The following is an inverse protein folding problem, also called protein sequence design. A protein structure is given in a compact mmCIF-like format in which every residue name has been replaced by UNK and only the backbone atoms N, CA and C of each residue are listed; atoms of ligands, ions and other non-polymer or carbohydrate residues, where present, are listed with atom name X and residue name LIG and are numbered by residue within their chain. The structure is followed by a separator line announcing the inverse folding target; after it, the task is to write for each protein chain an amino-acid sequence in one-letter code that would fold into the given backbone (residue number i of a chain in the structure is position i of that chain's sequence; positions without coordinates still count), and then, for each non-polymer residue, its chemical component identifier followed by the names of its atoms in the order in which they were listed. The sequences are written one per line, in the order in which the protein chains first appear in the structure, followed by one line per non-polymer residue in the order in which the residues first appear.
data_IF_242863022473
#
_entry.id   IF_242863022473
#
_cell.length_a   1.000
_cell.length_b   1.000
_cell.length_c   1.000
_cell.angle_alpha   90.00
_cell.angle_beta   90.00
_cell.angle_gamma   90.00
#
_symmetry.space_group_name_H-M   'P 1'
#
loop_
_entity.id
_entity.type
_entity.pdbx_description
1 polymer ?
#
# COMPACT_ATOMS: atom_id res chain seq x y z
N UNK A 1 -17.34 4.66 11.49
CA UNK A 1 -15.74 4.38 11.55
C UNK A 1 -14.81 5.02 12.42
N UNK A 2 -14.38 3.98 13.63
CA UNK A 2 -13.72 4.82 14.78
C UNK A 2 -12.14 4.66 14.17
N UNK A 3 -10.98 5.15 14.72
CA UNK A 3 -9.64 5.68 14.40
C UNK A 3 -9.28 4.16 14.22
N UNK A 4 -9.31 3.00 15.17
CA UNK A 4 -8.22 1.71 14.09
C UNK A 4 -9.07 0.90 13.68
N UNK A 5 -10.10 0.97 13.12
CA UNK A 5 -11.32 0.80 11.96
C UNK A 5 -10.84 1.15 10.59
N UNK A 6 -10.18 2.50 10.70
CA UNK A 6 -9.94 3.39 9.27
C UNK A 6 -8.66 3.23 9.15
N UNK A 7 -7.58 2.84 10.71
CA UNK A 7 -6.32 2.26 10.56
C UNK A 7 -5.95 0.87 9.42
N UNK A 8 -6.82 0.48 9.93
CA UNK A 8 -7.38 -1.23 9.41
C UNK A 8 -7.39 -1.21 7.91
N UNK A 9 -8.69 -0.13 7.30
CA UNK A 9 -9.10 -0.27 6.63
C UNK A 9 -8.12 -0.03 5.46
N UNK A 10 -7.42 1.56 5.95
CA UNK A 10 -6.58 1.87 4.94
C UNK A 10 -5.11 1.00 5.42
N UNK A 11 -4.60 0.15 6.03
CA UNK A 11 -3.38 -1.05 5.85
C UNK A 11 -3.97 -2.03 5.18
N UNK A 12 -5.23 -2.56 4.78
CA UNK A 12 -5.58 -3.33 4.24
C UNK A 12 -5.88 -3.14 2.72
N UNK A 13 -5.95 -1.59 2.57
CA UNK A 13 -6.49 -1.31 1.36
C UNK A 13 -4.93 -0.55 0.64
N UNK A 14 -4.44 -0.18 1.23
CA UNK A 14 -3.14 0.52 0.39
C UNK A 14 -2.22 0.19 0.18
N UNK A 15 -2.15 -1.45 -0.23
CA UNK A 15 -1.09 -2.22 -0.83
C UNK A 15 -1.04 -1.61 -2.38
N UNK A 16 -1.70 -1.83 -3.21
CA UNK A 16 -0.84 -1.73 -4.40
C UNK A 16 -1.73 -0.72 -5.45
N UNK A 17 -2.65 0.28 -5.55
CA UNK A 17 -3.49 0.73 -6.36
C UNK A 17 -2.93 2.56 -6.25
N UNK A 18 -3.13 2.81 -5.02
CA UNK A 18 -3.18 3.85 -4.24
C UNK A 18 -2.02 4.92 -3.59
N UNK A 19 -0.64 3.70 -3.46
CA UNK A 19 0.83 4.25 -3.29
C UNK A 19 1.39 5.77 -4.37
N UNK A 20 1.27 6.56 -3.59
CA UNK A 20 1.85 7.47 -4.51
C UNK A 20 3.64 7.07 -4.77
N UNK A 21 4.30 6.23 -3.72
CA UNK A 21 5.64 5.57 -4.26
C UNK A 21 5.57 5.21 -5.87
N UNK A 22 4.81 4.88 -5.95
CA UNK A 22 4.85 4.13 -7.37
C UNK A 22 5.24 5.17 -8.62
N UNK A 23 4.47 6.63 -8.46
CA UNK A 23 4.82 7.96 -9.42
C UNK A 23 6.42 8.04 -9.15
N UNK A 24 7.30 8.23 -7.61
CA UNK A 24 8.63 8.49 -7.42
C UNK A 24 9.57 7.42 -8.01
N UNK A 25 9.04 5.99 -8.03
CA UNK A 25 9.56 4.83 -8.70
C UNK A 25 9.79 5.47 -10.08
N UNK A 26 9.30 5.47 -10.70
CA UNK A 26 9.29 5.73 -12.15
C UNK A 26 10.05 7.36 -12.23
N UNK A 27 9.74 8.38 -11.58
CA UNK A 27 10.52 9.44 -11.75
C UNK A 27 11.69 9.19 -11.52
N UNK A 28 12.43 8.41 -10.21
CA UNK A 28 14.02 8.15 -10.14
C UNK A 28 14.21 7.28 -11.12
N UNK A 29 13.72 5.83 -11.89
CA UNK A 29 14.19 5.47 -12.92
C UNK A 29 14.38 6.27 -14.23
N UNK A 30 13.61 7.19 -14.67
CA UNK A 30 13.32 8.31 -15.46
C UNK A 30 14.76 9.29 -15.36
N UNK A 31 15.11 9.78 -13.75
CA UNK A 31 16.48 10.47 -13.86
C UNK A 31 17.39 10.14 -14.30
N UNK A 32 17.69 8.40 -13.63
CA UNK A 32 18.68 7.32 -14.12
C UNK A 32 19.09 7.27 -15.50
N UNK A 33 17.63 7.36 -16.05
CA UNK A 33 18.42 6.80 -17.61
C UNK A 33 18.71 8.33 -17.98
N UNK A 34 18.04 9.71 -18.27
CA UNK A 34 18.61 10.59 -18.33
C UNK A 34 20.12 10.82 -18.12
N UNK A 35 20.23 11.05 -16.41
CA UNK A 35 21.72 10.94 -16.41
C UNK A 35 22.70 9.85 -16.86
N UNK A 36 22.98 8.70 -17.32
CA UNK A 36 23.68 7.82 -17.86
C UNK A 36 23.97 8.24 -19.14
N UNK A 37 22.62 9.27 -19.73
CA UNK A 37 23.19 9.73 -21.17
C UNK A 37 23.55 11.00 -21.29
N UNK A 38 24.31 11.38 -19.94
CA UNK A 38 25.37 12.69 -19.37
C UNK A 38 26.21 12.32 -19.04
N UNK A 39 26.55 11.11 -18.15
CA UNK A 39 27.65 10.34 -18.00
C UNK A 39 28.02 9.45 -17.69
N UNK A 40 27.92 8.86 -18.89
CA UNK A 40 27.56 7.42 -19.33
C UNK A 40 26.92 6.17 -18.46
N UNK A 41 27.22 4.71 -18.67
CA UNK A 41 26.44 3.86 -18.24
C UNK A 41 26.91 3.37 -17.05
N UNK A 42 28.36 3.36 -16.97
CA UNK A 42 29.22 2.95 -15.80
C UNK A 42 28.90 3.73 -14.48
N UNK A 43 29.15 5.19 -14.66
CA UNK A 43 29.35 6.07 -13.43
C UNK A 43 27.62 6.32 -12.89
N UNK A 44 27.05 6.25 -13.92
CA UNK A 44 24.87 6.62 -13.43
C UNK A 44 24.71 5.00 -12.82
N UNK A 45 25.10 3.65 -13.12
CA UNK A 45 24.71 2.99 -12.47
C UNK A 45 25.20 2.89 -11.19
N UNK A 46 26.70 3.04 -11.05
CA UNK A 46 27.16 3.10 -9.50
C UNK A 46 26.63 4.00 -9.06
N UNK A 47 26.36 5.42 -9.13
CA UNK A 47 25.94 6.52 -8.38
C UNK A 47 24.10 6.07 -8.21
N UNK A 48 23.84 5.83 -9.06
CA UNK A 48 22.20 4.81 -9.20
C UNK A 48 21.69 4.28 -7.98
N UNK A 49 22.24 2.88 -7.93
CA UNK A 49 22.55 2.01 -6.59
C UNK A 49 22.97 2.42 -5.46
N UNK A 50 23.84 3.92 -5.27
CA UNK A 50 23.78 4.59 -3.99
C UNK A 50 22.22 5.23 -3.29
N UNK A 51 22.29 5.85 -4.70
CA UNK A 51 20.64 6.48 -4.61
C UNK A 51 19.29 5.74 -3.86
N UNK A 52 19.36 4.68 -4.99
CA UNK A 52 18.15 3.89 -3.78
C UNK A 52 18.52 3.07 -3.13
N UNK A 53 19.51 2.94 -2.61
CA UNK A 53 19.74 2.91 -1.44
C UNK A 53 19.73 1.11 -1.09
N UNK A 54 19.09 0.65 -0.01
CA UNK A 54 18.37 -0.33 0.34
C UNK A 54 17.71 -1.13 -0.76
N UNK A 55 17.32 -0.49 -1.91
CA UNK A 55 16.67 -1.16 -2.42
C UNK A 55 17.54 -1.71 -3.82
N UNK A 56 18.57 -1.70 -3.77
CA UNK A 56 19.99 -1.83 -4.69
C UNK A 56 20.11 -3.37 -4.45
N UNK A 57 19.64 -4.92 -4.72
CA UNK A 57 20.13 -6.19 -3.92
C UNK A 57 21.16 -6.67 -5.06
N UNK A 58 20.82 -6.33 -6.28
CA UNK A 58 21.69 -7.34 -7.13
C UNK A 58 22.76 -6.22 -7.68
N UNK A 59 23.53 -5.45 -7.29
CA UNK A 59 24.25 -4.26 -7.67
C UNK A 59 24.17 -3.82 -8.83
N UNK A 60 25.01 -2.47 -9.05
CA UNK A 60 24.70 -1.71 -9.82
C UNK A 60 24.37 -1.84 -11.23
N UNK A 61 24.83 -2.52 -11.84
CA UNK A 61 23.99 -2.75 -13.04
C UNK A 61 22.32 -3.24 -13.04
N UNK A 62 21.94 -3.58 -12.23
CA UNK A 62 20.93 -4.30 -11.81
C UNK A 62 19.79 -3.28 -11.49
N UNK A 63 20.44 -1.93 -11.02
CA UNK A 63 19.34 -0.83 -9.94
C UNK A 63 17.80 -0.48 -10.40
N UNK A 64 17.54 -1.04 -11.76
CA UNK A 64 16.67 -0.57 -12.44
C UNK A 64 15.55 -1.86 -12.32
N UNK A 65 16.02 -3.03 -12.35
CA UNK A 65 15.18 -4.02 -12.15
C UNK A 65 15.04 -4.42 -10.38
N UNK A 66 16.01 -4.05 -10.02
CA UNK A 66 16.24 -3.43 -8.09
C UNK A 66 14.92 -2.73 -8.17
N UNK A 67 15.32 -1.71 -8.83
CA UNK A 67 13.76 -0.13 -8.53
C UNK A 67 12.49 -0.84 -8.22
N UNK A 68 12.27 -1.53 -9.74
CA UNK A 68 10.80 -1.59 -10.26
C UNK A 68 10.44 -3.18 -9.12
N UNK A 69 11.24 -3.74 -8.59
CA UNK A 69 10.87 -5.26 -8.07
C UNK A 69 10.67 -4.60 -6.28
N UNK A 70 11.35 -3.47 -6.01
CA UNK A 70 11.07 -3.03 -4.75
C UNK A 70 10.30 -1.84 -4.53
N UNK A 71 9.61 -1.55 -5.17
CA UNK A 71 8.25 -0.53 -5.71
C UNK A 71 8.00 -0.26 -5.02
N UNK A 72 6.78 -1.27 -4.11
CA UNK A 72 6.06 -1.48 -3.27
C UNK A 72 7.39 -1.28 -1.93
N UNK A 73 8.66 -1.05 -1.46
CA UNK A 73 8.95 -0.67 -0.52
C UNK A 73 9.77 1.05 -0.68
N UNK A 74 9.77 1.09 -1.58
CA UNK A 74 9.78 2.63 -1.77
C UNK A 74 9.18 3.85 -0.71
N UNK A 75 8.37 3.51 0.10
CA UNK A 75 7.48 4.34 0.72
C UNK A 75 8.27 3.66 2.02
N UNK A 76 8.72 3.10 2.16
CA UNK A 76 9.02 2.62 3.89
C UNK A 76 10.83 3.09 3.78
N UNK A 77 11.61 3.09 2.51
CA UNK A 77 12.87 3.11 2.27
C UNK A 77 12.92 4.80 1.86
N UNK A 78 12.37 5.37 1.76
CA UNK A 78 12.43 7.07 1.37
C UNK A 78 12.25 7.80 2.02
N UNK A 79 12.74 8.80 2.72
CA UNK A 79 12.54 9.93 3.50
C UNK A 79 11.12 10.40 3.49
N UNK A 80 11.22 10.63 2.04
CA UNK A 80 9.21 11.23 1.53
C UNK A 80 8.51 10.12 1.38
N UNK A 81 8.93 8.71 1.36
CA UNK A 81 7.92 7.54 1.26
C UNK A 81 6.93 7.58 2.41
N UNK A 82 7.46 7.95 3.68
CA UNK A 82 6.61 7.54 4.87
C UNK A 82 6.01 9.20 5.03
N UNK A 83 6.54 10.23 4.62
CA UNK A 83 5.88 11.37 4.71
C UNK A 83 4.07 10.92 3.31
N UNK A 84 4.46 10.44 2.54
CA UNK A 84 3.50 10.09 1.23
C UNK A 84 2.50 9.51 2.06
N UNK A 85 2.80 8.06 2.94
CA UNK A 85 2.06 7.29 3.32
C UNK A 85 1.13 8.16 4.48
N UNK A 86 1.66 8.85 5.11
CA UNK A 86 0.94 9.35 6.64
C UNK A 86 0.10 10.48 5.42
N UNK A 87 0.43 11.09 4.91
CA UNK A 87 -0.49 11.68 3.57
C UNK A 87 -1.62 11.53 2.95
N UNK A 88 -1.31 10.27 2.77
CA UNK A 88 -2.47 9.23 2.13
C UNK A 88 -3.46 8.85 3.13
N UNK A 89 -2.74 8.73 4.59
CA UNK A 89 -4.33 8.40 5.52
C UNK A 89 -4.55 9.58 5.88
N UNK A 90 -4.11 10.84 5.86
CA UNK A 90 -5.06 11.87 6.19
C UNK A 90 -6.18 12.49 5.05
N UNK A 91 -5.45 12.06 3.80
CA UNK A 91 -5.85 12.60 2.58
C UNK A 91 -7.39 11.45 2.43
N UNK A 92 -7.14 10.53 2.33
CA UNK A 92 -8.84 9.55 2.47
C UNK A 92 -9.27 9.18 3.27
N UNK A 93 -8.56 9.39 4.71
CA UNK A 93 -9.23 8.68 6.08
C UNK A 93 -9.23 9.61 7.25
N UNK A 94 -8.90 10.57 6.94
CA UNK A 94 -9.25 11.64 8.14
C UNK A 94 -8.54 11.39 9.17
N UNK A 95 -7.30 10.71 9.49
CA UNK A 95 -6.36 10.03 9.96
C UNK A 95 -5.11 10.60 10.51
N UNK A 96 -4.27 11.09 11.32
CA UNK A 96 -2.56 11.44 11.76
C UNK A 96 -2.05 9.66 12.03
N UNK A 97 -1.69 9.16 11.06
CA UNK A 97 -1.15 7.81 12.09
C UNK A 97 -0.10 7.63 13.06
N UNK A 98 0.56 9.13 13.12
CA UNK A 98 1.71 9.63 13.91
C UNK A 98 1.37 10.53 15.24
N UNK A 99 -0.05 10.39 15.12
CA UNK A 99 -0.56 11.25 16.47
C UNK A 99 -0.13 10.55 17.80
N UNK A 100 -0.01 11.44 18.53
CA UNK A 100 0.72 10.39 19.93
C UNK A 100 -0.25 11.42 20.94
N UNK A 101 -0.83 10.60 22.32
CA UNK A 101 -1.67 10.56 23.07
C UNK A 101 -1.40 11.70 23.67
N UNK A 102 0.01 12.72 23.89
CA UNK A 102 0.54 14.01 24.53
C UNK A 102 0.23 15.10 23.08
N UNK A 103 0.09 14.98 22.27
CA UNK A 103 0.13 16.29 21.06
C UNK A 103 -1.07 16.59 21.42
N UNK A 104 -0.96 17.73 20.95
CA UNK A 104 -1.99 19.12 21.07
C UNK A 104 -2.43 18.87 19.45
N UNK A 105 -3.89 19.06 19.43
CA UNK A 105 -4.34 20.07 18.13
C UNK A 105 -3.34 20.49 17.17
N UNK A 106 -3.15 21.35 17.34
CA UNK A 106 -1.90 22.47 17.05
C UNK A 106 -0.62 22.26 16.75
N UNK A 107 0.06 20.65 17.29
CA UNK A 107 1.18 19.92 16.52
C UNK A 107 0.78 18.79 15.95
N UNK A 108 0.08 18.50 15.77
CA UNK A 108 -0.75 17.95 14.28
C UNK A 108 -1.06 18.63 13.29
N UNK A 109 -1.41 19.75 13.27
CA UNK A 109 -1.94 20.67 12.09
C UNK A 109 -1.21 21.40 11.99
N UNK A 110 0.21 21.70 12.58
CA UNK A 110 1.78 22.30 12.31
C UNK A 110 2.13 21.24 11.27
N UNK A 111 2.27 19.90 11.71
CA UNK A 111 2.97 18.95 11.40
C UNK A 111 1.83 18.43 9.93
N UNK A 112 0.99 18.30 9.86
CA UNK A 112 0.12 18.32 8.55
C UNK A 112 0.53 19.45 7.67
N UNK A 113 0.33 20.78 8.51
CA UNK A 113 0.41 21.49 7.00
C UNK A 113 1.81 21.30 6.85
N UNK A 114 3.23 21.36 7.06
CA UNK A 114 3.87 21.07 6.86
C UNK A 114 4.54 19.53 5.76
N UNK A 115 3.77 18.75 6.03
CA UNK A 115 3.73 17.42 5.08
C UNK A 115 2.86 18.01 3.64
N UNK A 116 2.12 18.86 3.67
CA UNK A 116 1.21 19.01 2.61
C UNK A 116 2.33 20.27 1.86
N UNK A 117 2.90 21.32 2.52
CA UNK A 117 3.73 22.05 1.97
C UNK A 117 5.11 21.15 1.55
N UNK A 118 5.73 20.34 1.91
CA UNK A 118 6.84 19.54 1.42
C UNK A 118 6.48 18.96 0.23
N UNK A 119 5.07 18.41 0.16
CA UNK A 119 5.06 17.60 -0.40
C UNK A 119 4.50 18.37 -2.14
N UNK A 120 4.28 19.36 -2.08
CA UNK A 120 3.63 20.37 -2.84
C UNK A 120 4.89 20.96 -3.84
N UNK A 121 5.35 21.07 -2.89
CA UNK A 121 7.35 21.84 -3.06
C UNK A 121 8.04 20.40 -4.16
N UNK A 122 7.84 19.16 -3.86
CA UNK A 122 8.41 18.26 -4.76
C UNK A 122 7.22 18.01 -6.05
N UNK A 123 6.19 18.12 -6.00
CA UNK A 123 5.29 17.80 -6.94
C UNK A 123 5.61 19.06 -8.05
N UNK A 124 6.32 20.62 -7.53
CA UNK A 124 6.16 21.73 -7.63
C UNK A 124 7.55 21.47 -8.88
N UNK A 125 8.50 20.39 -8.69
CA UNK A 125 9.78 20.44 -8.68
C UNK A 125 9.97 19.07 -9.96
N UNK A 126 9.23 18.52 -9.60
CA UNK A 126 8.91 17.15 -10.66
C UNK A 126 8.32 17.33 -12.38
N UNK A 127 9.34 17.26 -12.94
CA UNK A 127 8.65 16.93 -14.20
C UNK A 127 7.72 15.96 -15.19
N UNK A 128 6.98 15.81 -14.20
CA UNK A 128 6.22 14.48 -14.28
C UNK A 128 5.31 13.71 -15.61
N UNK A 129 5.21 15.02 -16.30
CA UNK A 129 4.42 15.18 -17.95
C UNK A 129 5.86 15.07 -18.52
N UNK A 130 6.93 15.51 -18.88
CA UNK A 130 7.74 15.73 -19.15
C UNK A 130 8.83 14.40 -19.57
N UNK A 131 8.66 13.36 -18.23
CA UNK A 131 9.12 12.39 -18.19
C UNK A 131 8.57 10.89 -17.81
N UNK A 132 7.36 11.39 -17.60
CA UNK A 132 6.18 9.81 -17.32
C UNK A 132 5.45 10.37 -18.72
N UNK A 133 5.01 11.28 -18.97
CA UNK A 133 4.04 11.39 -19.71
C UNK A 133 2.84 10.97 -19.39
N UNK A 134 1.70 11.58 -19.94
CA UNK A 134 -0.01 11.51 -20.24
C UNK A 134 -0.12 10.63 -19.28
N UNK A 135 0.04 9.04 -19.82
CA UNK A 135 -0.54 7.99 -19.18
C UNK A 135 0.02 7.52 -17.97
N UNK A 136 0.71 8.54 -17.07
CA UNK A 136 1.63 8.27 -15.85
C UNK A 136 0.65 7.81 -14.79
N UNK A 137 1.56 7.09 -13.64
CA UNK A 137 0.68 7.25 -12.16
C UNK A 137 0.54 8.54 -11.55
N UNK A 138 -0.58 8.61 -11.56
CA UNK A 138 -1.17 10.10 -10.65
C UNK A 138 -1.29 10.16 -9.48
N UNK A 139 -1.09 8.81 -8.25
CA UNK A 139 -1.20 8.88 -7.37
C UNK A 139 -0.69 9.56 -6.56
N UNK A 140 0.58 10.42 -6.54
CA UNK A 140 1.09 11.17 -6.18
C UNK A 140 0.65 12.45 -6.15
N UNK A 141 0.04 13.44 -7.45
CA UNK A 141 -0.84 14.17 -7.69
C UNK A 141 -2.10 14.25 -7.13
N UNK A 142 -2.62 13.20 -6.65
CA UNK A 142 -4.15 12.71 -6.23
C UNK A 142 -4.12 12.77 -4.70
N UNK A 143 -2.97 12.48 -4.46
CA UNK A 143 -2.64 12.10 -3.16
C UNK A 143 -2.76 13.58 -2.70
N UNK A 144 -1.85 14.49 -3.19
CA UNK A 144 -1.63 15.75 -2.98
C UNK A 144 -2.85 16.49 -2.95
N UNK A 145 -4.04 16.78 -4.25
CA UNK A 145 -5.12 17.09 -4.64
C UNK A 145 -5.62 16.94 -3.49
N UNK A 146 -6.08 15.55 -2.91
CA UNK A 146 -7.25 15.03 -1.87
C UNK A 146 -6.51 15.72 -0.46
N UNK A 147 -5.20 15.74 -0.18
CA UNK A 147 -4.71 17.09 0.83
C UNK A 147 -4.85 17.49 1.64
N UNK A 148 -4.84 18.53 0.12
CA UNK A 148 -4.83 19.77 0.37
C UNK A 148 -6.47 20.25 0.59
N UNK A 149 -6.93 19.65 -0.53
CA UNK A 149 -8.85 19.62 -0.07
C UNK A 149 -9.39 19.36 1.06
N UNK A 150 -8.71 18.06 1.67
CA UNK A 150 -8.91 17.87 2.91
C UNK A 150 -8.79 19.07 3.92
N UNK A 151 -7.71 19.40 3.90
CA UNK A 151 -6.81 20.68 4.99
C UNK A 151 -7.82 21.51 4.84
N UNK A 152 -8.77 22.14 3.27
CA UNK A 152 -9.61 22.61 3.03
C UNK A 152 -10.66 22.68 3.73
N UNK A 153 -11.50 21.39 3.84
CA UNK A 153 -12.71 21.20 4.43
C UNK A 153 -12.68 21.05 6.02
N UNK A 154 -11.50 21.28 6.71
CA UNK A 154 -10.98 20.73 8.28
C UNK A 154 -10.74 22.27 8.64
N UNK A 155 -10.67 23.31 7.75
CA UNK A 155 -10.07 24.60 7.76
C UNK A 155 -11.63 25.97 7.27
N UNK A 156 -12.86 25.20 6.63
CA UNK A 156 -13.40 25.85 5.97
C UNK A 156 -13.22 26.83 5.04
N UNK A 157 -12.40 26.85 4.38
CA UNK A 157 -11.80 26.75 2.67
C UNK A 157 -12.58 26.52 1.84
N UNK A 158 -12.84 27.05 0.86
CA UNK A 158 -13.59 26.13 -0.17
C UNK A 158 -12.44 25.19 -1.26
N UNK A 159 -13.19 23.87 -1.55
CA UNK A 159 -12.52 23.17 -2.40
C UNK A 159 -12.30 22.54 -3.79
N UNK A 160 -11.67 22.50 -3.99
CA UNK A 160 -11.79 22.11 -5.61
C UNK A 160 -12.94 21.03 -6.28
N UNK A 161 -13.65 20.80 -7.22
CA UNK A 161 -14.50 20.21 -7.69
C UNK A 161 -14.09 18.64 -7.80
N UNK A 162 -12.95 18.69 -8.56
CA UNK A 162 -12.08 17.11 -8.72
C UNK A 162 -11.88 16.58 -7.20
N UNK A 163 -11.25 17.16 -6.59
CA UNK A 163 -11.19 16.39 -4.86
C UNK A 163 -12.71 15.87 -4.21
N UNK A 164 -13.46 16.78 -4.46
CA UNK A 164 -14.56 16.44 -3.90
C UNK A 164 -15.39 15.65 -4.85
N UNK A 165 -15.32 15.53 -6.46
CA UNK A 165 -15.55 14.03 -7.08
C UNK A 165 -15.01 12.87 -6.70
N UNK A 166 -13.59 12.98 -6.29
CA UNK A 166 -12.92 11.81 -5.67
C UNK A 166 -13.57 11.38 -4.58
N UNK A 167 -13.94 12.66 -3.56
CA UNK A 167 -14.12 12.32 -1.85
C UNK A 167 -16.13 11.79 -2.53
N UNK A 168 -16.80 12.17 -3.19
CA UNK A 168 -17.91 11.96 -3.48
C UNK A 168 -17.98 10.41 -4.01
N UNK A 169 -17.27 10.04 -4.27
CA UNK A 169 -17.13 8.79 -5.05
C UNK A 169 -17.98 8.77 -6.54
N UNK A 170 -17.78 9.99 -7.10
CA UNK A 170 -19.23 10.69 -8.19
C UNK A 170 -17.52 11.06 -9.23
N UNK A 171 -18.09 10.67 -10.67
CA UNK A 171 -17.24 11.18 -11.78
C UNK A 171 -16.90 12.19 -12.04
N UNK A 172 -15.95 12.99 -12.77
CA UNK A 172 -15.86 14.70 -13.11
C UNK A 172 -17.36 14.98 -13.83
N UNK A 173 -17.94 14.23 -14.74
CA UNK A 173 -19.21 14.45 -15.24
C UNK A 173 -20.06 14.38 -14.59
N UNK A 174 -20.06 13.54 -13.76
CA UNK A 174 -21.51 14.09 -12.70
C UNK A 174 -21.25 15.17 -11.51
N UNK A 175 -19.66 15.37 -11.06
CA UNK A 175 -19.39 16.72 -10.74
C UNK A 175 -19.84 17.86 -11.29
N UNK A 176 -19.84 17.91 -12.84
CA UNK A 176 -20.17 19.32 -13.86
C UNK A 176 -22.05 19.62 -13.44
N UNK A 177 -22.28 17.97 -13.38
CA UNK A 177 -23.72 18.33 -12.94
C UNK A 177 -24.22 19.08 -12.43
N UNK A 178 -23.67 19.04 -11.28
CA UNK A 178 -23.65 19.49 -9.72
C UNK A 178 -23.73 21.28 -9.98
N UNK A 179 -22.70 21.10 -10.52
CA UNK A 179 -21.99 22.64 -10.36
C UNK A 179 -22.49 23.83 -11.49
N UNK A 180 -23.46 23.15 -11.98
CA UNK A 180 -24.38 23.62 -13.34
C UNK A 180 -25.25 23.19 -13.85
N UNK A 181 -26.41 23.71 -14.33
CA UNK A 181 -27.75 23.67 -14.36
C UNK A 181 -28.97 23.35 -13.80
N UNK A 182 -29.58 22.40 -14.35
CA UNK A 182 -31.00 22.41 -13.17
C UNK A 182 -31.08 21.17 -12.24
N UNK A 183 -29.89 20.58 -11.73
CA UNK A 183 -29.32 20.29 -10.44
C UNK A 183 -28.48 21.09 -10.03
N UNK A 184 -27.85 22.00 -9.85
CA UNK A 184 -26.77 23.02 -9.48
C UNK A 184 -27.64 22.65 -7.90
N UNK A 185 -26.52 21.99 -6.75
CA UNK A 185 -26.86 22.31 -5.37
C UNK A 185 -25.62 23.01 -5.14
N UNK A 186 -24.32 23.63 -5.85
CA UNK A 186 -23.15 23.93 -5.10
C UNK A 186 -23.22 25.50 -5.20
N UNK A 187 -22.52 26.28 -4.78
CA UNK A 187 -22.60 27.90 -5.21
C UNK A 187 -21.04 27.71 -5.32
N UNK A 188 -20.79 28.12 -6.19
CA UNK A 188 -19.03 28.91 -6.88
C UNK A 188 -18.29 30.18 -5.93
N UNK A 189 -17.26 29.74 -5.59
CA UNK A 189 -16.31 30.75 -4.63
C UNK A 189 -14.94 30.65 -5.70
N UNK A 190 -14.96 31.68 -7.03
CA UNK A 190 -13.65 31.62 -7.38
C UNK A 190 -13.57 29.91 -8.07
N UNK A 191 -14.56 29.42 -8.76
CA UNK A 191 -14.47 28.20 -9.35
C UNK A 191 -14.57 26.64 -8.34
N UNK A 192 -14.15 27.25 -6.80
CA UNK A 192 -14.29 26.07 -6.11
C UNK A 192 -15.84 25.97 -5.15
N UNK A 193 -16.21 25.01 -4.64
CA UNK A 193 -17.26 25.07 -4.04
C UNK A 193 -16.96 25.48 -2.08
N UNK A 194 -17.77 26.24 -1.67
CA UNK A 194 -17.61 26.18 -0.40
C UNK A 194 -17.62 25.05 0.81
N UNK A 195 -17.17 24.97 1.92
CA UNK A 195 -16.74 24.15 2.47
C UNK A 195 -17.43 23.66 3.25
N UNK A 196 -18.85 23.58 4.20
CA UNK A 196 -20.19 24.01 4.24
C UNK A 196 -20.88 23.63 3.58
N UNK A 197 -20.91 23.59 1.99
CA UNK A 197 -22.12 22.97 1.46
C UNK A 197 -21.37 21.62 0.68
N UNK A 198 -19.98 21.45 0.64
CA UNK A 198 -19.51 20.15 0.37
C UNK A 198 -19.37 19.20 1.35
N UNK A 199 -19.43 19.39 2.84
CA UNK A 199 -19.24 18.79 4.16
C UNK A 199 -20.93 17.86 3.96
N UNK A 200 -22.21 18.94 3.43
CA UNK A 200 -23.33 18.84 4.11
C UNK A 200 -23.52 17.37 2.48
N UNK A 201 -23.14 17.63 1.63
CA UNK A 201 -22.75 16.69 0.40
C UNK A 201 -22.24 15.57 0.93
N UNK A 202 -20.96 15.63 1.58
CA UNK A 202 -20.41 14.29 1.78
C UNK A 202 -20.91 13.66 2.84
N UNK A 203 -21.83 14.08 3.41
CA UNK A 203 -22.32 13.43 4.56
C UNK A 203 -22.40 12.06 4.73
N UNK A 204 -23.69 11.96 3.36
CA UNK A 204 -24.39 10.64 3.05
C UNK A 204 -23.27 9.85 2.14
N UNK A 205 -22.07 10.24 1.83
CA UNK A 205 -21.53 9.25 0.94
C UNK A 205 -20.54 8.25 1.61
N UNK A 206 -20.52 7.44 1.38
CA UNK A 206 -19.77 6.13 1.59
C UNK A 206 -18.31 6.19 1.80
N UNK A 207 -17.74 6.49 0.02
CA UNK A 207 -16.75 7.07 -0.06
C UNK A 207 -15.92 8.23 0.64
N UNK A 208 -16.55 8.83 1.86
CA UNK A 208 -15.97 9.77 2.59
C UNK A 208 -15.72 9.56 3.69
N UNK A 209 -14.62 9.53 4.34
CA UNK A 209 -14.38 9.45 5.76
C UNK A 209 -14.16 11.55 6.85
N UNK A 210 -14.96 11.75 7.37
CA UNK A 210 -14.94 12.71 8.37
C UNK A 210 -13.58 13.04 9.03
N UNK A 211 -12.75 14.17 8.73
CA UNK A 211 -11.43 14.11 9.78
C UNK A 211 -11.86 14.09 11.13
N UNK A 212 -11.12 13.16 11.62
CA UNK A 212 -10.80 12.37 13.06
C UNK A 212 -9.52 13.04 13.75
N UNK A 213 -8.62 13.62 13.10
CA UNK A 213 -7.64 13.77 13.23
C UNK A 213 -7.10 14.89 15.25
N UNK A 214 -8.30 15.90 14.72
CA UNK A 214 -8.08 16.48 16.01
C UNK A 214 -8.91 15.56 17.19
N UNK A 215 -9.94 14.35 17.33
CA UNK A 215 -10.41 14.27 18.49
C UNK A 215 -9.46 13.08 18.76
N UNK A 216 -9.32 12.01 17.59
CA UNK A 216 -8.48 10.46 18.01
C UNK A 216 -7.39 10.37 17.85
N UNK A 217 -6.91 10.00 18.74
CA UNK A 217 -5.11 9.41 19.28
C UNK A 217 -5.28 8.11 19.34
N UNK A 218 -4.34 7.48 18.69
CA UNK A 218 -3.60 5.93 19.40
C UNK A 218 -3.75 5.90 20.54
N UNK A 219 -4.90 5.48 21.58
CA UNK A 219 -4.58 4.62 22.90
C UNK A 219 -3.34 4.49 23.35
N UNK A 220 -2.44 4.71 24.02
CA UNK A 220 -1.60 4.26 25.16
C UNK A 220 -1.87 3.39 25.92
N UNK A 221 -2.23 2.33 25.66
CA UNK A 221 -2.92 1.41 26.75
C UNK A 221 -2.12 1.16 27.97
N UNK A 222 -0.64 1.12 27.71
CA UNK A 222 0.56 0.67 28.71
C UNK A 222 0.59 -0.82 27.86
N UNK A 223 0.15 -1.11 27.46
CA UNK A 223 -0.04 -3.02 26.81
C UNK A 223 1.04 -2.35 25.56
N UNK A 224 2.03 -3.01 25.04
CA UNK A 224 2.09 -2.98 23.91
C UNK A 224 1.75 -3.57 23.09
N UNK A 225 0.08 -2.89 22.69
CA UNK A 225 -0.03 -3.38 21.36
C UNK A 225 0.98 -3.13 19.91
N UNK A 226 1.75 -4.36 19.84
CA UNK A 226 2.13 -4.81 18.96
C UNK A 226 0.85 -4.52 17.70
N UNK A 227 1.02 -3.16 16.86
CA UNK A 227 0.27 -3.46 15.83
C UNK A 227 1.79 -3.83 15.19
N UNK A 228 1.30 -5.28 15.28
CA UNK A 228 2.44 -6.18 14.74
C UNK A 228 3.20 -5.89 13.71
N UNK A 229 4.62 -5.41 14.15
CA UNK A 229 5.44 -4.70 13.19
C UNK A 229 6.26 -6.54 13.19
N UNK A 230 5.91 -7.32 13.84
CA UNK A 230 6.09 -8.55 12.86
C UNK A 230 6.58 -8.36 11.59
N UNK A 231 8.42 -8.48 11.47
CA UNK A 231 8.90 -8.24 10.40
C UNK A 231 8.03 -9.46 8.99
N UNK A 232 7.38 -8.43 8.13
CA UNK A 232 6.87 -9.06 7.24
C UNK A 232 7.50 -10.50 6.24
N UNK A 233 6.84 -11.12 6.29
CA UNK A 233 7.70 -12.68 5.54
C UNK A 233 7.35 -12.43 3.93
N UNK A 234 8.09 -12.63 3.58
CA UNK A 234 7.62 -12.75 2.17
C UNK A 234 7.92 -14.23 1.84
N UNK A 235 6.19 -14.16 1.37
CA UNK A 235 6.52 -15.64 1.18
C UNK A 235 6.01 -16.44 -0.72
N UNK A 236 5.84 -17.56 -1.06
CA UNK A 236 5.66 -17.70 -2.16
C UNK A 236 4.08 -18.06 -2.61
N UNK A 237 3.61 -17.12 -3.83
CA UNK A 237 2.72 -17.25 -4.33
C UNK A 237 2.22 -18.09 -5.42
N UNK A 238 1.60 -19.12 -5.64
CA UNK A 238 1.54 -20.06 -6.74
C UNK A 238 0.14 -19.58 -7.80
N UNK A 239 -0.12 -19.57 -9.21
CA UNK A 239 -0.63 -18.99 -10.14
C UNK A 239 -2.02 -19.25 -9.87
N UNK A 240 -2.42 -20.39 -9.00
CA UNK A 240 -3.60 -20.82 -8.38
C UNK A 240 -4.30 -19.67 -7.15
N UNK A 241 -3.01 -18.92 -6.52
CA UNK A 241 -3.38 -17.86 -5.58
C UNK A 241 -2.92 -18.57 -3.93
N UNK A 242 -2.40 -20.22 -4.38
CA UNK A 242 -2.05 -20.62 -3.22
C UNK A 242 -0.60 -20.18 -2.56
N UNK A 243 -0.61 -20.05 -0.92
CA UNK A 243 0.26 -19.34 -0.61
C UNK A 243 1.57 -20.42 0.37
N UNK A 244 2.65 -20.34 0.23
CA UNK A 244 3.17 -21.40 1.26
C UNK A 244 3.04 -20.54 3.13
N UNK A 245 2.47 -21.23 3.80
CA UNK A 245 1.67 -21.24 4.88
C UNK A 245 2.33 -21.97 6.06
N UNK A 246 2.64 -21.60 7.04
CA UNK A 246 2.65 -22.56 8.72
C UNK A 246 1.80 -23.78 8.57
N UNK A 247 0.78 -23.70 8.00
CA UNK A 247 -0.33 -25.04 8.03
C UNK A 247 0.09 -25.91 7.19
N UNK A 248 0.94 -25.53 6.74
CA UNK A 248 0.86 -26.80 4.67
C UNK A 248 1.90 -28.04 5.49
N UNK A 249 2.52 -28.24 6.94
CA UNK A 249 3.21 -29.41 7.66
C UNK A 249 2.34 -30.70 7.58
N UNK A 250 2.85 -31.19 6.56
CA UNK A 250 2.18 -32.65 7.12
C UNK A 250 3.03 -33.50 7.28
N UNK A 251 2.44 -34.16 8.42
CA UNK A 251 3.34 -35.77 8.35
C UNK A 251 4.54 -35.12 10.02
N UNK A 252 4.27 -34.42 10.17
CA UNK A 252 5.37 -33.34 10.73
C UNK A 252 6.67 -32.58 9.90
N UNK A 253 6.30 -32.60 8.82
CA UNK A 253 7.40 -31.78 7.92
C UNK A 253 6.83 -31.20 6.68
N UNK A 254 7.22 -30.31 6.14
CA UNK A 254 6.47 -29.10 5.04
C UNK A 254 7.74 -29.98 3.70
N UNK A 255 6.82 -29.84 2.58
CA UNK A 255 7.63 -30.72 0.95
C UNK A 255 7.74 -29.48 0.48
N UNK A 256 9.02 -29.60 0.33
CA UNK A 256 9.47 -28.18 -0.60
C UNK A 256 10.65 -29.13 -1.58
N UNK A 257 10.55 -28.09 -2.79
CA UNK A 257 11.20 -28.50 -4.09
C UNK A 257 10.45 -29.63 -5.35
N UNK A 258 10.98 -28.86 -6.15
CA UNK A 258 10.16 -29.54 -8.06
C UNK A 258 9.88 -31.22 -8.08
N UNK A 259 8.91 -31.90 -8.49
CA UNK A 259 8.40 -32.70 -8.39
C UNK A 259 9.71 -33.51 -8.85
N UNK A 260 10.01 -34.68 -7.88
CA UNK A 260 11.52 -35.90 -8.13
C UNK A 260 12.39 -35.11 -7.28
N UNK A 261 12.66 -34.19 -6.89
CA UNK A 261 13.99 -33.24 -6.43
C UNK A 261 13.25 -32.29 -4.83
N UNK A 262 12.16 -33.02 -4.33
CA UNK A 262 11.08 -32.75 -2.95
C UNK A 262 12.27 -33.21 -1.68
N UNK A 263 11.94 -31.96 -0.99
CA UNK A 263 12.78 -32.29 0.44
C UNK A 263 12.02 -31.88 1.47
N UNK A 264 12.05 -32.92 2.44
CA UNK A 264 11.14 -32.84 3.70
C UNK A 264 12.20 -32.25 4.87
N UNK A 265 11.17 -30.72 5.50
CA UNK A 265 12.29 -30.10 6.17
C UNK A 265 10.61 -29.77 7.64
N UNK A 266 11.49 -29.78 8.91
CA UNK A 266 10.53 -29.68 10.16
C UNK A 266 9.93 -28.61 10.65
N UNK A 267 11.36 -27.32 10.07
CA UNK A 267 11.04 -25.92 10.02
C UNK A 267 10.49 -25.09 9.11
N UNK A 268 9.07 -24.47 9.36
CA UNK A 268 8.74 -23.33 8.46
C UNK A 268 9.64 -22.20 7.93
N UNK A 269 10.62 -21.59 8.85
CA UNK A 269 11.05 -20.69 8.30
C UNK A 269 12.96 -21.35 7.77
N UNK A 270 13.06 -22.39 8.04
CA UNK A 270 14.22 -23.00 7.13
C UNK A 270 13.65 -23.58 5.86
N UNK A 271 12.09 -24.10 5.84
CA UNK A 271 11.60 -24.29 4.58
C UNK A 271 11.45 -23.33 3.25
N UNK A 272 10.98 -22.39 4.24
CA UNK A 272 11.20 -20.74 3.52
C UNK A 272 12.06 -20.45 3.07
N UNK A 273 13.19 -20.59 3.88
CA UNK A 273 15.06 -19.96 2.83
C UNK A 273 15.22 -21.03 2.08
N UNK A 274 14.67 -22.50 2.20
CA UNK A 274 15.45 -23.00 1.22
C UNK A 274 14.50 -23.03 -0.13
N UNK A 275 13.14 -22.33 0.34
CA UNK A 275 12.60 -21.97 -1.31
C UNK A 275 13.11 -20.51 -1.77
N UNK A 276 13.24 -19.83 -0.79
CA UNK A 276 13.86 -18.67 -1.66
C UNK A 276 15.17 -18.43 -1.89
N UNK A 277 16.40 -19.74 -1.66
CA UNK A 277 17.55 -20.28 -2.79
C UNK A 277 17.15 -20.93 -3.87
N UNK A 278 15.98 -21.41 -4.02
CA UNK A 278 15.51 -22.28 -5.30
C UNK A 278 15.54 -21.48 -6.32
N UNK A 279 16.19 -21.70 -7.83
CA UNK A 279 15.56 -21.01 -8.86
C UNK A 279 14.47 -20.91 -9.13
N UNK A 280 13.37 -22.67 -8.71
CA UNK A 280 11.19 -22.08 -9.39
C UNK A 280 11.44 -22.98 -7.84
N UNK A 281 11.06 -22.39 -7.07
CA UNK A 281 10.44 -22.52 -5.43
C UNK A 281 8.74 -23.34 -5.75
N UNK A 282 9.02 -24.27 -5.28
CA UNK A 282 8.41 -25.18 -5.42
C UNK A 282 7.63 -25.93 -4.04
N UNK A 283 6.54 -26.60 -3.45
CA UNK A 283 6.00 -26.25 -2.50
C UNK A 283 4.54 -28.27 -2.57
N UNK A 284 4.54 -28.81 -1.46
CA UNK A 284 3.04 -29.14 -1.61
C UNK A 284 2.17 -28.35 -0.92
N UNK A 285 0.94 -28.46 -1.36
CA UNK A 285 0.03 -28.14 -0.70
C UNK A 285 -1.83 -28.79 -0.86
N UNK A 286 -2.58 -28.75 -0.19
CA UNK A 286 -3.82 -29.51 -0.36
C UNK A 286 -4.38 -29.21 -1.63
N UNK A 287 -4.89 -29.83 -2.77
CA UNK A 287 -5.78 -29.76 -3.99
C UNK A 287 -6.82 -28.93 -3.81
N UNK A 288 -7.48 -28.15 -4.65
CA UNK A 288 -8.76 -27.33 -4.14
C UNK A 288 -10.06 -28.17 -4.32
N UNK A 289 -10.09 -29.82 -4.47
CA UNK A 289 -10.51 -30.42 -4.31
C UNK A 289 -10.40 -31.98 -3.72
N UNK A 290 -11.08 -33.25 -3.78
CA UNK A 290 -11.40 -33.94 -2.63
C UNK A 290 -10.13 -34.89 -2.38
N UNK A 291 -9.30 -34.10 -1.26
CA UNK A 291 -8.62 -34.89 -0.66
C UNK A 291 -6.94 -35.53 -0.91
N UNK A 292 -6.71 -34.74 -1.94
CA UNK A 292 -4.90 -35.07 -2.21
C UNK A 292 -4.09 -33.52 -2.25
N UNK A 293 -3.16 -33.78 -1.98
CA UNK A 293 -1.98 -32.72 -2.02
C UNK A 293 -0.75 -32.79 -3.51
N UNK A 294 -1.12 -31.15 -4.04
CA UNK A 294 -0.24 -31.25 -5.45
C UNK A 294 0.83 -30.62 -4.85
N UNK A 295 1.66 -30.67 -5.94
CA UNK A 295 2.77 -29.76 -5.99
C UNK A 295 2.88 -28.60 -6.76
N UNK A 296 2.88 -26.90 -6.22
CA UNK A 296 2.79 -25.89 -6.89
C UNK A 296 4.04 -25.61 -6.82
N UNK A 297 4.05 -24.42 -7.83
CA UNK A 297 5.49 -23.55 -8.09
C UNK A 297 5.17 -21.81 -8.20
N UNK A 298 6.21 -21.20 -7.47
CA UNK A 298 5.67 -19.84 -7.15
C UNK A 298 5.84 -19.15 -8.58
N UNK A 299 5.00 -18.18 -8.49
CA UNK A 299 5.23 -16.86 -9.56
C UNK A 299 5.53 -15.66 -9.47
N UNK A 300 4.69 -15.69 -7.90
CA UNK A 300 5.33 -14.51 -7.65
C UNK A 300 5.53 -14.15 -5.62
N UNK A 301 6.47 -13.96 -5.31
CA UNK A 301 6.48 -13.24 -3.82
C UNK A 301 5.59 -12.54 -3.26
N UNK A 302 5.14 -12.47 -1.91
CA UNK A 302 3.61 -11.89 -1.66
C UNK A 302 4.40 -11.70 -0.32
N UNK A 303 3.83 -10.41 0.38
CA UNK A 303 4.62 -9.87 1.89
C UNK A 303 3.12 -10.18 2.39
N UNK A 304 3.36 -10.73 3.70
CA UNK A 304 2.31 -10.94 4.93
C UNK A 304 2.85 -10.90 5.70
N UNK A 305 1.93 -10.85 7.06
CA UNK A 305 2.31 -10.48 8.06
C UNK A 305 2.45 -12.30 9.00
N UNK A 306 2.86 -12.35 9.93
CA UNK A 306 2.73 -13.51 10.61
C UNK A 306 1.23 -13.96 11.42
N UNK A 307 0.63 -12.74 11.49
CA UNK A 307 -1.40 -12.61 11.88
C UNK A 307 -1.90 -13.20 10.58
N UNK A 308 -1.32 -12.41 9.21
CA UNK A 308 -2.28 -13.11 8.10
C UNK A 308 -1.78 -14.50 7.42
N UNK A 309 -0.78 -14.85 7.84
CA UNK A 309 -0.33 -16.57 7.00
C UNK A 309 -1.05 -17.41 8.46
N UNK A 310 -1.03 -17.08 9.93
CA UNK A 310 -1.85 -17.97 10.55
C UNK A 310 -3.16 -17.76 10.00
N UNK A 311 -3.67 -16.64 9.80
CA UNK A 311 -5.08 -16.48 9.50
C UNK A 311 -5.57 -17.91 8.47
N UNK A 312 -4.32 -17.46 7.20
CA UNK A 312 -4.68 -18.52 6.30
C UNK A 312 -4.36 -19.67 6.36
N UNK A 313 -3.58 -19.96 7.04
CA UNK A 313 -3.17 -21.38 7.89
C UNK A 313 -4.33 -21.90 8.14
N UNK A 314 -5.36 -21.24 8.98
CA UNK A 314 -6.80 -21.44 9.74
C UNK A 314 -7.56 -22.11 8.78
N UNK A 315 -7.97 -20.62 7.34
CA UNK A 315 -8.30 -20.54 6.88
C UNK A 315 -8.64 -22.14 6.02
N UNK A 316 -7.51 -22.02 5.15
CA UNK A 316 -7.49 -23.45 4.25
C UNK A 316 -7.26 -24.96 4.88
N UNK A 317 -6.84 -24.71 6.19
CA UNK A 317 -7.03 -26.21 7.33
C UNK A 317 -8.05 -26.56 7.38
N UNK A 318 -9.19 -25.63 7.61
CA UNK A 318 -11.11 -25.78 8.43
C UNK A 318 -11.38 -26.23 7.23
N UNK A 319 -11.48 -25.63 6.15
CA UNK A 319 -11.88 -26.68 4.91
C UNK A 319 -11.26 -27.71 4.46
N UNK A 320 -10.12 -28.25 4.80
CA UNK A 320 -9.39 -29.33 4.49
C UNK A 320 -9.79 -30.80 5.62
N UNK A 321 -11.29 -30.88 5.23
CA UNK A 321 -10.98 -32.55 6.66
C UNK A 321 -10.27 -33.80 5.68
N UNK A 322 -9.33 -33.65 6.57
CA UNK A 322 -8.40 -34.97 6.18
C UNK A 322 -9.05 -36.15 6.74
N UNK A 323 -10.04 -36.68 7.49
CA UNK A 323 -10.88 -37.55 7.98
C UNK A 323 -12.28 -37.49 7.53
N UNK A 324 -12.38 -37.67 5.98
CA UNK A 324 -13.88 -37.45 5.76
C UNK A 324 -14.97 -38.35 6.79
N UNK A 325 -16.29 -38.38 6.68
CA UNK A 325 -17.04 -38.71 7.80
C UNK A 325 -17.09 -40.06 8.38
N UNK A 326 -16.44 -40.36 9.18
CA UNK A 326 -16.70 -41.32 9.88
C UNK A 326 -17.98 -41.75 9.60
N UNK A 327 -18.70 -42.83 9.02
CA UNK A 327 -19.51 -43.66 8.82
C UNK A 327 -19.49 -44.44 10.24
N UNK A 328 -20.28 -44.05 10.88
CA UNK A 328 -21.09 -45.62 12.00
C UNK A 328 -21.59 -45.97 11.90
N UNK A 329 -21.87 -47.46 11.50
CA UNK A 329 -22.36 -48.92 11.06
C UNK A 329 -23.84 -49.01 10.74
#
# INVERSE_FOLDING_TARGET
MDYYERVREFTELFDYGNDPSVTLVALVRRAGDFLEKIVGPKAANEGMARIIGSLSANGPSAWRDDLENGESSAYSEWAIGEQLHFLSAYARYGIDLTAREHESAADITNRLRAVIEAVEVLVDLCPLEQWLGEDRPRQLEETLLLAKNRWALDHGLPVEPEALAIFGGVTMGSMRNLLSGKTQIFTKIEGKIAANEALNWLADKRSFFPSIWESARREWDGEVHDLDYAQPVFVPQSRDGSVFHPGLKRGGAYTVGEKGNERQVDNFEEALSKLQEMRHPSWRRPGRGKGGWGIVSAIHWVRMTPAELDHLARVEMEGFDPAGPKIES
#
